data_IF_961994262164
#
_entry.id   IF_961994262164
#
_cell.length_a   1.000
_cell.length_b   1.000
_cell.length_c   1.000
_cell.angle_alpha   90.00
_cell.angle_beta   90.00
_cell.angle_gamma   90.00
#
_symmetry.space_group_name_H-M   'P 1'
#
loop_
_entity.id
_entity.type
_entity.pdbx_description
1 polymer ?
#
# COMPACT_ATOMS: atom_id res chain seq x y z
N UNK A 1 1.54 32.31 -7.74
CA UNK A 1 2.52 31.71 -9.23
C UNK A 1 3.87 32.89 -9.03
N UNK A 2 3.50 34.32 -8.49
CA UNK A 2 4.72 35.34 -8.61
C UNK A 2 5.89 34.74 -7.66
N UNK A 3 5.32 33.88 -6.88
CA UNK A 3 6.40 33.98 -5.42
C UNK A 3 7.23 32.27 -5.94
N UNK A 4 6.57 31.91 -6.63
CA UNK A 4 6.46 30.24 -6.54
C UNK A 4 6.56 28.95 -5.51
N UNK A 5 5.88 29.86 -4.67
CA UNK A 5 5.75 28.98 -3.45
C UNK A 5 4.21 28.76 -3.34
N UNK A 6 4.06 27.71 -2.23
CA UNK A 6 2.58 27.06 -2.14
C UNK A 6 2.39 28.48 -1.12
N UNK A 7 0.68 28.55 -1.10
CA UNK A 7 0.11 29.79 0.16
C UNK A 7 -0.71 29.08 0.96
N UNK A 8 -1.40 27.86 0.97
CA UNK A 8 -2.01 27.52 1.89
C UNK A 8 -2.59 26.17 0.35
N UNK A 9 -3.91 25.32 1.52
CA UNK A 9 -4.51 24.64 1.23
C UNK A 9 -6.16 25.20 1.23
N UNK A 10 -6.79 24.77 0.11
CA UNK A 10 -8.44 24.87 0.03
C UNK A 10 -8.70 23.75 -0.14
N UNK A 11 -10.23 23.87 1.29
CA UNK A 11 -10.93 22.55 1.22
C UNK A 11 -12.26 23.04 1.51
N UNK A 12 -13.14 21.84 1.17
CA UNK A 12 -14.51 22.09 0.65
C UNK A 12 -14.72 21.49 2.09
N UNK A 13 -15.96 22.08 3.27
CA UNK A 13 -16.74 22.10 3.94
C UNK A 13 -17.37 20.96 3.86
N UNK A 14 -18.04 19.78 4.75
CA UNK A 14 -18.33 18.12 4.03
C UNK A 14 -19.94 18.78 3.77
N UNK A 15 -20.48 19.80 5.01
CA UNK A 15 -21.89 19.97 4.80
C UNK A 15 -22.32 21.05 3.86
N UNK A 16 -21.86 22.25 4.99
CA UNK A 16 -21.80 23.38 3.25
C UNK A 16 -21.58 23.16 2.03
N UNK A 17 -20.75 22.36 2.03
CA UNK A 17 -20.07 22.73 0.42
C UNK A 17 -19.49 24.15 -0.08
N UNK A 18 -19.24 25.11 1.04
CA UNK A 18 -18.51 26.21 1.06
C UNK A 18 -17.09 25.74 0.96
N UNK A 19 -16.25 26.39 -0.04
CA UNK A 19 -14.49 26.31 0.18
C UNK A 19 -13.84 27.26 1.07
N UNK A 20 -13.11 27.05 1.89
CA UNK A 20 -12.00 27.69 2.35
C UNK A 20 -10.82 27.54 2.85
N UNK A 21 -9.62 28.49 2.52
CA UNK A 21 -8.41 28.26 2.32
C UNK A 21 -7.64 28.86 3.45
N UNK A 22 -6.78 28.14 3.88
CA UNK A 22 -5.87 28.25 5.28
C UNK A 22 -4.84 28.38 4.71
N UNK A 23 -3.94 29.23 4.89
CA UNK A 23 -2.57 29.82 5.12
C UNK A 23 -1.80 29.26 5.45
N UNK A 24 -0.58 28.93 4.66
CA UNK A 24 0.76 28.72 5.75
C UNK A 24 1.74 28.91 5.01
N UNK A 25 2.88 28.81 5.53
CA UNK A 25 4.45 28.91 5.48
C UNK A 25 5.16 27.80 4.86
N UNK A 26 4.72 26.58 5.16
CA UNK A 26 4.89 25.21 5.01
C UNK A 26 3.71 24.31 5.04
N UNK A 27 3.70 23.43 3.91
CA UNK A 27 2.82 22.76 3.27
C UNK A 27 3.53 21.18 3.53
N UNK A 28 2.45 19.96 4.57
CA UNK A 28 2.77 19.35 4.79
C UNK A 28 1.89 18.29 4.08
N UNK A 29 2.07 17.50 2.59
CA UNK A 29 0.76 16.45 2.25
C UNK A 29 1.00 15.11 2.51
N UNK A 30 0.17 14.71 3.19
CA UNK A 30 -0.09 13.85 3.93
C UNK A 30 -1.58 12.79 3.76
N UNK A 31 -2.26 13.02 2.89
CA UNK A 31 -3.10 12.31 2.39
C UNK A 31 -3.50 10.88 2.08
N UNK A 32 -2.51 10.28 2.23
CA UNK A 32 -2.63 9.09 1.31
C UNK A 32 -1.95 8.93 0.02
N UNK A 33 -1.45 7.95 -0.37
CA UNK A 33 -0.80 7.74 -1.57
C UNK A 33 -1.74 8.23 -2.54
N UNK A 34 -2.95 7.98 -2.67
CA UNK A 34 -3.68 8.13 -4.40
C UNK A 34 -4.13 9.54 -3.86
N UNK A 35 -4.36 9.75 -2.67
CA UNK A 35 -4.92 11.45 -2.36
C UNK A 35 -4.30 12.30 -2.36
N UNK A 36 -3.19 12.43 -1.82
CA UNK A 36 -2.00 13.13 -1.83
C UNK A 36 -1.76 13.48 -3.63
N UNK A 37 -1.61 12.47 -4.75
CA UNK A 37 -1.73 12.23 -5.83
C UNK A 37 -2.47 13.12 -6.52
N UNK A 38 -3.73 12.85 -6.32
CA UNK A 38 -5.52 13.26 -7.00
C UNK A 38 -4.84 14.67 -6.76
N UNK A 39 -4.39 15.26 -5.43
CA UNK A 39 -4.87 16.43 -4.71
C UNK A 39 -3.78 17.63 -5.74
N UNK A 40 -2.45 17.11 -5.71
CA UNK A 40 -2.04 17.64 -6.63
C UNK A 40 -2.11 17.60 -8.28
N UNK A 41 -2.07 16.62 -8.73
CA UNK A 41 -2.98 16.84 -10.24
C UNK A 41 -4.35 17.78 -10.33
N UNK A 42 -5.07 17.82 -9.36
CA UNK A 42 -6.01 18.51 -8.68
C UNK A 42 -5.35 20.13 -9.09
N UNK A 43 -4.71 20.31 -8.22
CA UNK A 43 -4.09 21.53 -7.77
C UNK A 43 -3.49 22.42 -9.10
N UNK A 44 -4.03 22.00 -10.54
CA UNK A 44 -3.36 22.76 -11.23
C UNK A 44 -4.06 23.81 -11.72
N UNK A 45 -3.16 24.55 -12.37
CA UNK A 45 -3.47 26.32 -12.72
C UNK A 45 -2.49 26.50 -14.07
N UNK A 46 -2.56 28.10 -14.85
CA UNK A 46 -1.98 27.97 -15.79
C UNK A 46 -0.79 27.92 -15.70
N UNK A 47 0.16 28.49 -14.68
CA UNK A 47 1.79 28.28 -15.02
C UNK A 47 2.13 26.43 -14.24
N UNK A 48 0.86 26.28 -14.00
CA UNK A 48 1.58 24.24 -13.91
C UNK A 48 0.05 23.69 -14.58
N UNK A 49 -0.28 23.69 -15.54
CA UNK A 49 -1.50 22.90 -16.59
C UNK A 49 -1.66 21.58 -16.16
N UNK A 50 -0.25 20.74 -16.20
CA UNK A 50 -0.70 19.15 -15.80
C UNK A 50 -0.77 18.53 -14.47
N UNK A 51 -0.74 19.59 -13.40
CA UNK A 51 -0.89 19.17 -11.87
C UNK A 51 0.25 19.90 -11.30
N UNK A 52 0.31 20.24 -10.35
CA UNK A 52 1.04 21.31 -9.60
C UNK A 52 2.31 20.24 -9.17
N UNK A 53 3.54 20.90 -8.97
CA UNK A 53 4.68 19.97 -9.26
C UNK A 53 5.18 18.80 -10.07
N UNK A 54 4.33 18.95 -11.35
CA UNK A 54 4.87 18.06 -12.54
C UNK A 54 5.66 18.48 -13.78
N UNK A 55 6.35 19.44 -13.43
CA UNK A 55 7.65 19.26 -14.09
C UNK A 55 8.30 18.65 -14.84
N UNK A 56 8.97 17.27 -14.08
CA UNK A 56 9.08 16.31 -14.76
C UNK A 56 8.03 15.72 -15.06
N UNK A 57 7.21 15.77 -15.14
CA UNK A 57 6.16 14.92 -16.18
C UNK A 57 5.92 13.66 -15.45
N UNK A 58 6.54 13.28 -14.36
CA UNK A 58 6.31 11.93 -13.60
C UNK A 58 5.29 12.13 -12.61
N UNK A 59 4.41 12.85 -12.16
CA UNK A 59 3.29 12.93 -11.34
C UNK A 59 2.37 12.00 -11.62
N UNK A 60 2.21 11.21 -10.78
CA UNK A 60 0.99 10.17 -10.96
C UNK A 60 1.74 9.01 -11.28
N UNK A 61 2.72 8.82 -12.03
CA UNK A 61 3.60 7.76 -12.52
C UNK A 61 4.14 6.87 -11.30
N UNK A 62 4.63 5.51 -12.06
CA UNK A 62 5.21 4.35 -10.98
C UNK A 62 4.32 4.18 -9.90
N UNK A 63 3.25 4.12 -9.57
CA UNK A 63 2.17 3.68 -8.94
C UNK A 63 2.48 2.19 -8.85
N UNK A 64 2.48 2.10 -7.24
CA UNK A 64 3.12 0.21 -6.92
C UNK A 64 1.52 0.09 -5.92
N UNK A 65 1.25 -1.07 -5.70
CA UNK A 65 0.37 -1.65 -4.30
C UNK A 65 1.67 -3.38 -4.10
N UNK A 66 1.17 -4.04 -3.71
CA UNK A 66 1.85 -5.37 -3.22
C UNK A 66 0.97 -6.74 -4.01
N UNK A 67 1.61 -7.65 -3.97
CA UNK A 67 1.04 -8.90 -4.56
C UNK A 67 0.26 -9.43 -2.82
N UNK A 68 -0.79 -9.67 -3.17
CA UNK A 68 -1.17 -10.59 -1.63
C UNK A 68 -2.18 -12.25 -2.46
N UNK A 69 -1.49 -12.94 -1.01
CA UNK A 69 -2.26 -13.86 -1.04
C UNK A 69 -2.76 -14.72 0.67
N UNK A 70 -3.50 -14.93 0.75
CA UNK A 70 -3.72 -15.57 2.26
C UNK A 70 -4.33 -16.94 2.23
N UNK A 71 -3.70 -17.96 2.99
CA UNK A 71 -4.27 -19.12 3.70
C UNK A 71 -5.13 -19.31 4.98
N UNK A 72 -6.32 -19.29 5.12
CA UNK A 72 -7.22 -20.01 6.72
C UNK A 72 -7.10 -21.24 6.36
N UNK A 73 -7.26 -21.50 7.99
CA UNK A 73 -7.62 -23.11 8.59
C UNK A 73 -7.87 -23.37 9.83
N UNK A 74 -7.62 -24.91 10.12
CA UNK A 74 -7.46 -25.13 11.43
C UNK A 74 -6.38 -26.14 11.61
N UNK A 75 -5.80 -26.10 13.13
CA UNK A 75 -4.69 -26.74 13.42
C UNK A 75 -5.34 -28.06 13.92
N UNK A 76 -5.13 -29.11 13.39
CA UNK A 76 -5.77 -30.92 14.33
C UNK A 76 -4.93 -31.19 15.52
N UNK A 77 -6.30 -31.59 16.56
CA UNK A 77 -5.34 -32.10 17.31
C UNK A 77 -5.49 -30.35 18.81
N UNK A 78 -5.67 -29.58 17.69
CA UNK A 78 -5.70 -28.51 19.11
C UNK A 78 -6.92 -27.81 19.02
N UNK A 79 -7.86 -27.73 20.04
CA UNK A 79 -9.16 -26.84 20.19
C UNK A 79 -8.43 -25.66 21.40
N UNK A 80 -9.73 -24.81 21.23
CA UNK A 80 -9.73 -23.51 21.55
C UNK A 80 -9.26 -23.15 22.95
N UNK A 81 -8.98 -21.91 23.34
CA UNK A 81 -8.14 -21.55 24.59
C UNK A 81 -9.35 -21.59 25.79
N UNK A 82 -8.68 -22.05 27.05
CA UNK A 82 -9.51 -22.00 28.03
C UNK A 82 -8.77 -20.75 28.53
N UNK A 83 -10.00 -19.94 29.25
CA UNK A 83 -9.29 -18.55 29.77
C UNK A 83 -8.78 -18.70 31.26
N UNK A 84 -7.40 -18.83 31.34
CA UNK A 84 -7.24 -19.28 33.11
C UNK A 84 -7.05 -17.71 33.22
N UNK A 85 -8.42 -17.93 34.34
CA UNK A 85 -8.63 -16.98 35.69
C UNK A 85 -9.58 -15.62 34.50
N UNK A 86 -9.98 -15.83 33.52
CA UNK A 86 -10.59 -14.93 32.73
C UNK A 86 -9.82 -14.18 32.01
N UNK A 87 -8.65 -14.82 32.01
CA UNK A 87 -7.66 -14.07 31.24
C UNK A 87 -7.31 -14.80 30.23
N UNK A 88 -6.75 -14.50 28.93
CA UNK A 88 -5.86 -15.11 28.46
C UNK A 88 -4.82 -15.83 28.54
N UNK A 89 -4.23 -17.14 27.86
CA UNK A 89 -2.82 -17.49 28.94
C UNK A 89 -2.25 -16.71 28.08
N UNK A 90 -1.23 -15.74 28.47
CA UNK A 90 -0.44 -14.81 27.40
C UNK A 90 -1.23 -13.67 26.89
N UNK A 91 -0.74 -12.50 27.16
CA UNK A 91 -0.98 -11.41 26.32
C UNK A 91 -0.45 -11.28 24.82
N UNK A 92 0.15 -12.56 24.42
CA UNK A 92 0.49 -12.83 23.24
C UNK A 92 -0.34 -13.21 22.29
N UNK A 93 -0.41 -11.91 21.52
CA UNK A 93 -0.76 -12.31 20.36
C UNK A 93 -0.26 -12.79 19.24
N UNK A 94 -0.96 -14.40 19.12
CA UNK A 94 -0.43 -15.31 18.34
C UNK A 94 0.02 -14.73 16.43
N UNK A 95 0.65 -13.75 16.21
CA UNK A 95 1.18 -13.08 15.52
C UNK A 95 2.82 -13.56 15.47
N UNK A 96 3.00 -13.95 13.92
CA UNK A 96 4.82 -14.41 13.40
C UNK A 96 4.74 -13.10 12.37
N UNK A 97 6.12 -12.84 12.22
CA UNK A 97 6.49 -12.58 10.56
C UNK A 97 7.66 -13.28 10.00
N UNK A 98 7.56 -13.56 8.88
CA UNK A 98 8.99 -14.30 8.02
C UNK A 98 9.45 -12.97 7.44
N UNK A 99 10.45 -12.36 7.58
CA UNK A 99 11.03 -11.77 6.51
C UNK A 99 11.15 -12.37 4.77
N UNK A 100 11.19 -11.31 4.08
CA UNK A 100 11.76 -12.07 2.72
C UNK A 100 13.01 -12.51 2.86
N UNK A 101 13.10 -13.63 2.15
CA UNK A 101 13.88 -15.00 2.24
C UNK A 101 14.50 -14.69 1.23
N UNK A 102 13.87 -14.28 -0.34
CA UNK A 102 14.28 -14.45 -1.87
C UNK A 102 14.79 -13.63 -2.14
N UNK A 103 15.66 -13.53 -3.32
CA UNK A 103 16.79 -12.81 -3.96
C UNK A 103 17.36 -11.76 -3.06
N UNK A 104 17.59 -12.09 -2.32
CA UNK A 104 18.75 -11.09 -0.80
C UNK A 104 20.22 -11.12 -1.43
N UNK A 105 20.42 -11.48 -2.56
CA UNK A 105 21.89 -10.92 -3.45
C UNK A 105 21.74 -10.97 -4.66
N UNK A 106 22.17 -9.83 -5.61
CA UNK A 106 21.73 -9.90 -7.31
C UNK A 106 22.32 -11.40 -7.74
N UNK A 107 23.12 -12.36 -7.55
CA UNK A 107 23.74 -13.41 -7.38
C UNK A 107 22.76 -14.69 -7.14
N UNK A 108 21.59 -14.35 -6.74
CA UNK A 108 20.85 -15.53 -6.32
C UNK A 108 19.93 -15.57 -7.67
N UNK A 109 20.14 -16.72 -8.05
CA UNK A 109 19.67 -17.35 -9.46
C UNK A 109 18.58 -18.52 -8.90
N UNK A 110 17.96 -18.50 -7.75
CA UNK A 110 16.79 -19.67 -7.26
C UNK A 110 15.43 -19.48 -8.05
N UNK A 111 15.08 -18.20 -8.10
CA UNK A 111 13.89 -17.58 -8.48
C UNK A 111 13.68 -16.98 -9.55
N UNK A 112 12.38 -17.12 -10.58
CA UNK A 112 12.60 -16.97 -11.81
C UNK A 112 12.09 -15.48 -11.95
N UNK A 113 11.95 -14.80 -11.19
CA UNK A 113 11.68 -13.53 -10.46
C UNK A 113 12.53 -12.61 -9.92
N UNK A 114 12.38 -11.23 -9.47
CA UNK A 114 13.17 -10.19 -8.90
C UNK A 114 12.63 -10.35 -7.89
N UNK A 115 13.07 -9.55 -6.81
CA UNK A 115 12.73 -8.79 -5.15
C UNK A 115 12.17 -10.10 -4.56
N UNK A 116 10.95 -10.05 -3.92
CA UNK A 116 10.25 -11.63 -3.06
C UNK A 116 9.35 -10.75 -2.12
N UNK A 117 9.05 -11.45 -1.36
CA UNK A 117 7.34 -11.64 -0.28
C UNK A 117 7.70 -11.61 0.76
N UNK A 118 7.04 -11.26 2.02
CA UNK A 118 6.63 -11.83 2.88
C UNK A 118 5.99 -12.64 3.03
N UNK A 119 6.07 -13.53 4.40
CA UNK A 119 4.56 -14.02 5.29
C UNK A 119 4.61 -14.24 6.26
N UNK A 120 3.41 -13.35 6.65
CA UNK A 120 2.95 -12.93 8.22
C UNK A 120 1.70 -13.74 8.42
N UNK A 121 0.83 -13.94 9.91
CA UNK A 121 -0.10 -14.20 10.06
C UNK A 121 -0.16 -14.72 11.72
N UNK A 122 -1.39 -15.03 12.21
CA UNK A 122 -1.95 -15.23 13.32
C UNK A 122 -2.13 -16.76 13.00
N UNK A 123 -2.12 -17.34 14.52
CA UNK A 123 -2.54 -18.51 15.14
C UNK A 123 -3.47 -18.00 15.99
N UNK A 124 -4.83 -18.84 16.08
CA UNK A 124 -6.08 -17.88 16.65
C UNK A 124 -5.98 -18.13 18.17
N UNK A 125 -5.02 -17.06 18.69
CA UNK A 125 -5.55 -17.22 19.97
C UNK A 125 -7.11 -16.53 20.98
N UNK A 126 -7.94 -16.75 20.35
CA UNK A 126 -9.38 -16.06 20.44
C UNK A 126 -10.15 -16.93 21.43
N UNK A 127 -10.63 -16.76 22.57
CA UNK A 127 -11.46 -17.89 23.19
C UNK A 127 -12.25 -18.24 22.14
N UNK A 128 -12.34 -19.51 21.82
CA UNK A 128 -13.53 -20.20 20.69
C UNK A 128 -13.83 -21.54 22.14
N UNK A 129 -15.08 -22.15 21.67
CA UNK A 129 -15.80 -22.84 22.49
C UNK A 129 -14.53 -24.15 22.09
N UNK A 130 -14.34 -25.21 23.27
CA UNK A 130 -13.50 -26.18 22.82
C UNK A 130 -13.78 -27.17 21.89
N UNK A 131 -14.91 -27.26 21.74
CA UNK A 131 -15.32 -27.98 20.32
C UNK A 131 -15.05 -27.51 19.11
N UNK A 132 -14.43 -26.57 19.38
CA UNK A 132 -13.59 -25.65 17.53
C UNK A 132 -12.25 -26.17 18.05
N UNK A 133 -11.81 -26.16 16.70
CA UNK A 133 -10.39 -26.31 16.01
C UNK A 133 -9.77 -24.92 16.14
N UNK A 134 -8.25 -24.59 16.48
CA UNK A 134 -7.88 -23.71 17.01
C UNK A 134 -7.44 -23.38 15.56
N UNK A 135 -7.96 -22.21 15.03
CA UNK A 135 -7.60 -21.53 13.28
C UNK A 135 -6.15 -20.86 13.11
N UNK A 136 -5.68 -21.09 12.18
CA UNK A 136 -4.76 -20.13 11.98
C UNK A 136 -5.26 -19.09 10.38
N UNK A 137 -4.19 -18.00 10.22
CA UNK A 137 -4.49 -16.77 9.18
C UNK A 137 -3.44 -16.76 8.73
N UNK A 138 -2.67 -16.80 7.78
CA UNK A 138 -1.49 -16.52 7.02
C UNK A 138 -1.68 -15.74 5.97
N UNK A 139 -0.89 -15.01 5.76
CA UNK A 139 -1.04 -14.10 4.91
C UNK A 139 0.26 -13.56 3.68
N UNK A 140 0.60 -13.28 2.48
CA UNK A 140 1.86 -13.78 1.93
C UNK A 140 1.67 -12.38 1.00
N UNK A 141 2.70 -11.13 1.16
CA UNK A 141 3.26 -9.77 0.16
C UNK A 141 3.88 -10.02 -0.41
N UNK A 142 4.26 -9.29 -1.60
CA UNK A 142 4.97 -9.04 -1.92
C UNK A 142 5.49 -7.99 -2.92
N UNK A 143 6.39 -7.69 -2.99
CA UNK A 143 6.73 -6.40 -3.65
C UNK A 143 6.98 -6.41 -5.30
N UNK A 144 6.24 -5.41 -5.52
CA UNK A 144 5.79 -5.10 -7.13
C UNK A 144 6.73 -3.86 -7.41
N UNK A 145 6.84 -4.27 -8.80
CA UNK A 145 8.26 -3.33 -9.18
C UNK A 145 7.33 -2.40 -9.85
N UNK A 146 8.38 -0.88 -9.29
CA UNK A 146 7.80 0.28 -9.89
C UNK A 146 7.69 0.50 -11.62
N UNK A 147 6.74 0.31 -12.15
CA UNK A 147 6.51 0.78 -13.81
C UNK A 147 5.74 2.16 -14.23
N UNK A 148 6.48 3.06 -15.38
CA UNK A 148 5.94 4.34 -15.51
C UNK A 148 4.37 3.96 -15.85
N UNK A 149 3.99 2.73 -16.58
CA UNK A 149 2.54 2.71 -17.17
C UNK A 149 1.85 2.24 -15.91
N UNK A 150 1.78 2.20 -14.52
CA UNK A 150 0.85 1.96 -13.47
C UNK A 150 1.02 3.63 -12.82
N UNK A 151 0.22 4.28 -13.64
CA UNK A 151 -0.53 5.45 -12.94
C UNK A 151 -1.74 5.64 -12.30
N UNK A 152 -1.59 6.66 -11.42
CA UNK A 152 -2.61 7.72 -11.16
C UNK A 152 -2.63 8.85 -12.22
N UNK A 153 -4.42 8.99 -12.24
CA UNK A 153 -4.25 9.95 -12.94
C UNK A 153 -5.83 11.24 -12.68
N UNK A 154 -6.23 11.73 -13.16
CA UNK A 154 -7.62 12.80 -12.94
C UNK A 154 -8.96 12.35 -14.04
N UNK A 155 -9.95 11.79 -13.51
CA UNK A 155 -10.95 12.11 -14.28
C UNK A 155 -11.49 13.11 -14.46
N UNK A 156 -12.03 14.43 -15.02
CA UNK A 156 -12.30 15.49 -15.54
C UNK A 156 -13.80 15.48 -15.35
N UNK A 157 -13.96 14.39 -15.97
CA UNK A 157 -16.06 14.29 -16.66
C UNK A 157 -16.27 13.59 -15.32
N UNK A 158 -15.99 12.98 -14.18
CA UNK A 158 -16.26 12.45 -13.54
C UNK A 158 -15.99 13.12 -11.79
N UNK A 159 -16.91 13.72 -11.01
CA UNK A 159 -16.75 14.37 -9.70
C UNK A 159 -17.07 13.49 -8.44
N UNK A 160 -16.28 13.80 -7.30
CA UNK A 160 -17.14 13.39 -6.70
C UNK A 160 -18.46 14.37 -5.51
N UNK A 161 -18.72 13.75 -4.06
CA UNK A 161 -19.60 14.95 -3.78
C UNK A 161 -19.82 15.77 -3.47
N UNK A 162 -18.45 16.41 -3.77
CA UNK A 162 -18.00 17.66 -3.55
C UNK A 162 -17.24 18.81 -4.47
N UNK A 163 -17.74 17.75 -5.91
CA UNK A 163 -16.98 18.90 -7.29
C UNK A 163 -16.18 18.49 -7.50
N UNK A 164 -15.32 17.96 -7.30
CA UNK A 164 -13.12 17.68 -7.14
C UNK A 164 -13.18 16.17 -7.78
N UNK A 165 -12.64 16.63 -9.18
CA UNK A 165 -12.31 15.26 -10.18
C UNK A 165 -11.67 14.00 -9.40
N UNK A 166 -12.51 12.94 -9.79
CA UNK A 166 -11.93 11.82 -9.33
C UNK A 166 -10.43 11.16 -9.55
N UNK A 167 -9.73 10.48 -8.69
CA UNK A 167 -8.76 9.39 -9.13
C UNK A 167 -8.91 8.27 -10.46
N UNK A 168 -8.25 8.59 -11.43
CA UNK A 168 -8.04 7.48 -12.73
C UNK A 168 -6.92 6.27 -12.00
N UNK A 169 -7.28 5.54 -11.36
CA UNK A 169 -6.07 4.70 -11.57
C UNK A 169 -5.74 3.53 -12.58
N UNK A 170 -4.44 3.19 -12.99
CA UNK A 170 -4.18 2.33 -14.07
C UNK A 170 -3.18 1.42 -13.44
N UNK A 171 -3.01 0.19 -12.83
CA UNK A 171 -2.36 -0.80 -12.49
C UNK A 171 -2.84 -1.95 -13.04
N UNK A 172 -1.67 -2.87 -13.49
CA UNK A 172 -1.89 -4.45 -14.08
C UNK A 172 -0.41 -4.80 -13.29
N UNK A 173 -0.61 -6.29 -13.18
CA UNK A 173 0.66 -7.03 -13.03
C UNK A 173 1.92 -7.10 -14.47
N UNK A 174 2.65 -7.30 -14.26
CA UNK A 174 3.93 -7.84 -14.86
C UNK A 174 4.56 -9.55 -14.57
N UNK A 175 5.16 -10.21 -15.74
CA UNK A 175 5.06 -11.39 -15.43
C UNK A 175 5.82 -11.42 -14.43
N UNK A 176 6.86 -10.67 -13.99
CA UNK A 176 7.90 -10.64 -12.71
C UNK A 176 6.90 -10.80 -11.17
N UNK A 177 6.04 -10.27 -11.17
CA UNK A 177 4.56 -10.51 -9.89
C UNK A 177 4.10 -11.58 -10.09
N UNK A 178 3.15 -12.04 -11.71
CA UNK A 178 2.32 -13.29 -11.45
C UNK A 178 3.59 -14.19 -10.80
N UNK A 179 4.47 -14.55 -11.53
CA UNK A 179 5.85 -15.65 -11.09
C UNK A 179 5.80 -15.82 -9.63
N UNK A 180 6.06 -14.68 -8.89
CA UNK A 180 6.53 -13.92 -7.34
C UNK A 180 5.13 -14.57 -6.81
N UNK A 181 3.76 -14.28 -7.22
CA UNK A 181 2.39 -14.34 -6.60
C UNK A 181 2.46 -15.93 -6.80
N UNK A 182 2.27 -16.82 -7.87
CA UNK A 182 2.51 -18.24 -7.89
C UNK A 182 3.16 -18.68 -6.29
N UNK A 183 4.77 -18.24 -6.95
CA UNK A 183 5.41 -19.24 -5.50
C UNK A 183 5.19 -18.71 -4.31
N UNK A 184 4.42 -17.28 -4.16
CA UNK A 184 3.70 -17.38 -2.80
C UNK A 184 3.12 -18.31 -2.53
N UNK A 185 1.88 -18.72 -3.15
CA UNK A 185 0.96 -19.55 -2.87
C UNK A 185 1.75 -21.03 -2.97
N UNK A 186 2.30 -21.14 -3.43
CA UNK A 186 3.13 -22.38 -3.47
C UNK A 186 4.47 -22.60 -2.20
N UNK A 187 4.51 -21.27 -2.17
CA UNK A 187 5.16 -21.55 -0.42
C UNK A 187 4.65 -21.64 0.64
N UNK A 188 3.26 -21.17 0.81
CA UNK A 188 3.16 -21.30 1.98
C UNK A 188 2.00 -22.31 2.08
N UNK A 189 1.59 -23.12 1.25
CA UNK A 189 0.79 -23.98 0.54
C UNK A 189 1.74 -25.31 1.85
N UNK A 190 2.97 -25.55 0.68
CA UNK A 190 4.28 -26.22 1.36
C UNK A 190 4.28 -26.25 2.97
N UNK A 191 4.24 -24.69 3.08
CA UNK A 191 4.34 -24.71 4.81
C UNK A 191 3.51 -25.69 5.62
N UNK A 192 2.22 -24.85 5.69
CA UNK A 192 0.82 -25.65 5.60
C UNK A 192 0.84 -27.22 5.86
N UNK A 193 1.58 -27.64 4.54
CA UNK A 193 1.52 -29.39 4.60
C UNK A 193 2.54 -29.88 5.21
N UNK A 194 3.56 -29.46 5.45
CA UNK A 194 4.77 -29.22 6.33
C UNK A 194 4.20 -29.60 7.63
N UNK A 195 3.72 -28.83 8.29
CA UNK A 195 2.96 -28.62 9.79
C UNK A 195 1.82 -29.25 10.25
N UNK A 196 1.33 -30.38 9.23
CA UNK A 196 0.31 -31.26 9.29
C UNK A 196 -1.12 -30.19 9.55
N UNK A 197 -1.37 -29.02 8.75
CA UNK A 197 -2.56 -27.94 9.18
C UNK A 197 -3.33 -27.83 7.92
N UNK A 198 -4.43 -28.12 8.21
CA UNK A 198 -5.62 -28.43 7.45
C UNK A 198 -6.13 -26.60 6.95
N UNK A 199 -6.00 -27.06 5.42
CA UNK A 199 -6.26 -25.72 4.62
C UNK A 199 -7.74 -25.40 4.46
N UNK A 200 -8.66 -24.81 5.15
CA UNK A 200 -10.07 -24.16 4.49
C UNK A 200 -10.10 -23.28 3.38
N UNK A 201 -9.47 -22.42 3.33
CA UNK A 201 -9.24 -21.38 2.20
C UNK A 201 -7.82 -20.97 1.91
N UNK A 202 -7.41 -21.11 0.39
CA UNK A 202 -6.45 -20.62 0.04
C UNK A 202 -6.54 -20.12 -1.15
N UNK A 203 -5.85 -18.54 -1.24
CA UNK A 203 -6.53 -17.67 -2.50
C UNK A 203 -5.46 -16.39 -2.77
N UNK A 204 -5.41 -16.40 -3.85
CA UNK A 204 -4.45 -15.19 -4.11
C UNK A 204 -4.88 -14.72 -5.24
N UNK A 205 -4.35 -13.36 -5.61
CA UNK A 205 -5.13 -11.94 -6.68
C UNK A 205 -4.84 -13.07 -8.39
N UNK A 206 -4.17 -14.04 -8.15
CA UNK A 206 -4.18 -15.11 -9.41
C UNK A 206 -5.55 -16.44 -9.12
N UNK A 207 -5.90 -16.56 -8.22
CA UNK A 207 -6.97 -17.60 -8.31
C UNK A 207 -7.26 -17.70 -6.89
N UNK A 208 -8.42 -18.99 -6.50
CA UNK A 208 -8.64 -19.42 -5.47
C UNK A 208 -8.05 -21.30 -5.75
N UNK A 209 -7.40 -21.27 -4.60
CA UNK A 209 -6.48 -22.53 -4.74
C UNK A 209 -7.50 -23.86 -3.83
N UNK A 210 -8.18 -23.51 -3.11
CA UNK A 210 -9.14 -24.60 -2.60
C UNK A 210 -10.44 -24.34 -2.51
N UNK A 211 -11.38 -24.42 -3.76
CA UNK A 211 -12.49 -23.64 -3.76
C UNK A 211 -13.75 -24.76 -3.08
N UNK A 212 -13.35 -25.68 -2.95
CA UNK A 212 -14.70 -26.91 -2.47
C UNK A 212 -14.49 -27.30 -1.49
N UNK A 213 -13.34 -26.46 -0.48
CA UNK A 213 -13.61 -26.56 1.26
C UNK A 213 -14.45 -25.23 1.27
N UNK A 214 -14.44 -24.48 0.48
CA UNK A 214 -15.24 -23.19 0.95
C UNK A 214 -16.63 -23.29 0.81
N UNK A 215 -17.82 -23.34 1.77
CA UNK A 215 -18.98 -23.61 1.94
C UNK A 215 -19.27 -25.26 1.52
N UNK A 216 -18.77 -25.87 2.17
CA UNK A 216 -19.06 -27.45 1.86
C UNK A 216 -20.25 -27.60 1.52
N UNK A 217 -21.76 -26.87 2.50
CA UNK A 217 -22.71 -27.03 2.42
C UNK A 217 -23.56 -26.24 0.65
N UNK A 218 -23.15 -25.83 0.24
CA UNK A 218 -23.23 -24.68 -0.67
C UNK A 218 -23.50 -25.36 -2.11
N UNK A 219 -24.46 -24.87 -2.78
CA UNK A 219 -24.14 -25.70 -4.55
C UNK A 219 -23.45 -25.10 -5.14
N UNK A 220 -23.66 -25.34 -6.36
CA UNK A 220 -22.24 -25.05 -7.59
C UNK A 220 -22.45 -23.59 -8.09
N UNK A 221 -23.67 -22.70 -7.95
CA UNK A 221 -24.12 -21.54 -8.07
C UNK A 221 -23.69 -20.61 -7.13
N UNK A 222 -23.91 -21.14 -5.86
CA UNK A 222 -23.52 -20.31 -4.69
C UNK A 222 -21.63 -20.03 -4.60
N UNK A 223 -21.36 -21.62 -4.66
CA UNK A 223 -19.75 -21.36 -4.99
C UNK A 223 -19.23 -21.04 -6.11
N UNK A 224 -19.71 -20.74 -7.07
CA UNK A 224 -18.93 -19.71 -8.12
C UNK A 224 -19.19 -18.38 -7.88
N UNK A 225 -20.51 -18.19 -7.52
CA UNK A 225 -20.80 -16.42 -7.00
C UNK A 225 -19.59 -16.39 -5.99
N UNK A 226 -19.47 -17.15 -4.96
CA UNK A 226 -18.54 -16.81 -3.83
C UNK A 226 -17.39 -16.69 -3.90
N UNK A 227 -16.51 -17.42 -5.23
CA UNK A 227 -15.31 -17.64 -6.34
C UNK A 227 -15.06 -16.07 -6.83
N UNK A 228 -16.31 -16.00 -7.59
CA UNK A 228 -16.16 -14.14 -8.27
C UNK A 228 -16.17 -13.29 -7.35
N UNK A 229 -16.84 -13.18 -6.25
CA UNK A 229 -16.66 -12.10 -5.40
C UNK A 229 -15.13 -11.92 -4.70
N UNK A 230 -15.00 -13.26 -4.28
CA UNK A 230 -13.91 -13.13 -3.37
C UNK A 230 -12.44 -12.89 -4.59
N UNK A 231 -12.34 -13.23 -5.89
CA UNK A 231 -11.12 -13.44 -6.31
C UNK A 231 -11.27 -11.40 -6.65
N UNK A 232 -12.33 -10.89 -6.78
CA UNK A 232 -12.80 -9.47 -6.81
C UNK A 232 -12.09 -8.62 -5.79
N UNK A 233 -12.15 -9.38 -4.19
CA UNK A 233 -11.96 -8.80 -3.24
C UNK A 233 -10.14 -9.06 -3.29
N UNK A 234 -9.79 -9.81 -3.29
CA UNK A 234 -8.22 -10.20 -3.34
C UNK A 234 -7.63 -9.50 -4.71
N UNK A 235 -7.96 -8.56 -5.56
CA UNK A 235 -7.67 -7.74 -6.41
C UNK A 235 -6.30 -6.75 -5.92
N UNK A 236 -5.71 -6.31 -7.08
CA UNK A 236 -4.81 -4.91 -6.84
C UNK A 236 -5.70 -4.11 -5.94
N UNK A 237 -5.29 -3.35 -4.80
CA UNK A 237 -5.43 -2.78 -4.04
C UNK A 237 -6.35 -3.40 -3.05
N UNK A 238 -6.01 -4.73 -2.49
CA UNK A 238 -6.45 -5.30 -1.52
C UNK A 238 -5.62 -5.41 -0.68
N UNK A 239 -4.09 -5.33 -0.76
CA UNK A 239 -3.35 -4.70 0.12
C UNK A 239 -2.67 -4.25 1.18
N UNK A 240 -4.17 -2.79 0.57
CA UNK A 240 -3.96 -1.69 0.60
C UNK A 240 -2.51 -1.09 1.28
N UNK A 241 -1.74 -1.11 0.40
CA UNK A 241 -0.10 -1.03 0.45
C UNK A 241 0.84 -0.08 -0.43
N UNK A 242 -0.70 0.70 -1.50
CA UNK A 242 -0.80 1.40 -2.28
C UNK A 242 1.23 2.54 -2.13
N UNK A 243 2.11 2.76 -3.07
CA UNK A 243 2.71 3.38 -3.20
C UNK A 243 3.44 4.17 -4.13
N UNK A 244 3.85 5.12 -4.42
CA UNK A 244 4.29 6.03 -5.64
C UNK A 244 3.89 6.65 -5.90
N UNK A 245 3.95 7.50 -7.32
CA UNK A 245 2.86 8.66 -7.63
C UNK A 245 3.27 9.86 -7.86
N UNK A 246 4.15 9.99 -6.42
CA UNK A 246 5.13 11.33 -6.04
C UNK A 246 6.75 11.19 -5.70
N UNK A 247 7.09 10.30 -6.41
CA UNK A 247 8.62 9.33 -6.47
C UNK A 247 9.24 10.61 -6.03
N UNK A 248 10.26 10.55 -4.63
CA UNK A 248 11.65 10.74 -4.59
C UNK A 248 12.47 10.65 -5.56
N UNK A 249 13.76 11.31 -5.99
CA UNK A 249 14.53 11.00 -6.56
C UNK A 249 16.03 11.90 -6.26
N UNK A 250 17.12 11.86 -7.24
CA UNK A 250 18.36 12.59 -7.04
C UNK A 250 18.31 13.80 -8.40
N UNK A 251 17.18 14.13 -9.54
CA UNK A 251 16.91 14.93 -9.83
C UNK A 251 15.44 15.69 -10.33
N UNK A 252 15.32 17.01 -10.58
CA UNK A 252 14.09 17.18 -10.89
C UNK A 252 13.18 16.52 -12.75
N UNK A 253 14.18 15.90 -13.01
CA UNK A 253 13.80 15.80 -14.27
C UNK A 253 12.98 14.54 -14.15
N UNK A 254 13.73 13.75 -13.47
CA UNK A 254 13.30 12.13 -12.92
C UNK A 254 12.41 11.99 -12.10
N UNK A 255 11.98 12.83 -11.13
CA UNK A 255 11.32 12.87 -9.85
C UNK A 255 10.59 14.12 -9.33
N UNK A 256 9.59 13.84 -8.46
CA UNK A 256 9.01 14.87 -7.97
C UNK A 256 9.43 15.72 -7.09
N UNK A 257 10.16 14.70 -5.78
CA UNK A 257 10.77 15.16 -4.57
C UNK A 257 12.11 14.74 -4.53
N UNK A 258 12.62 15.40 -3.75
CA UNK A 258 14.09 15.52 -3.45
C UNK A 258 14.44 14.43 -2.22
N UNK A 259 15.32 13.84 -1.92
CA UNK A 259 15.84 13.31 -0.52
C UNK A 259 15.15 13.46 0.74
N UNK A 260 14.84 14.73 0.75
CA UNK A 260 14.02 15.21 2.17
C UNK A 260 12.49 15.67 2.04
N UNK A 261 11.94 14.20 0.66
CA UNK A 261 10.62 14.41 0.52
C UNK A 261 10.28 15.95 -0.25
N UNK A 262 11.10 17.22 -0.17
CA UNK A 262 10.41 18.78 -0.39
C UNK A 262 10.49 18.14 -1.96
N UNK A 263 9.29 18.90 -2.77
CA UNK A 263 9.05 19.28 -4.09
C UNK A 263 10.39 20.46 -4.90
N UNK A 264 10.69 19.48 -5.88
CA UNK A 264 12.01 20.31 -6.52
C UNK A 264 11.39 21.60 -7.37
N UNK A 265 9.99 22.09 -7.22
CA UNK A 265 9.60 23.02 -7.96
C UNK A 265 9.07 23.85 -7.26
N UNK A 266 8.27 23.47 -5.84
CA UNK A 266 7.43 24.55 -4.91
C UNK A 266 8.67 23.73 -3.60
N UNK A 267 9.86 24.80 -2.97
CA UNK A 267 10.54 24.47 -2.27
C UNK A 267 9.82 24.62 -0.71
N UNK A 268 8.53 24.93 -0.56
CA UNK A 268 7.89 25.24 0.68
C UNK A 268 6.69 24.02 1.10
N UNK A 269 6.76 22.68 -0.19
CA UNK A 269 5.78 21.77 -0.51
C UNK A 269 6.20 20.33 -0.18
N UNK A 270 5.79 20.09 0.69
CA UNK A 270 6.80 18.47 1.28
C UNK A 270 5.30 17.23 0.95
N UNK A 271 6.07 16.03 0.62
CA UNK A 271 5.04 15.13 0.41
C UNK A 271 5.83 13.92 0.99
N UNK A 272 5.03 13.37 2.04
CA UNK A 272 5.49 12.54 2.99
C UNK A 272 4.64 11.10 3.40
N UNK A 273 3.96 11.00 2.78
CA UNK A 273 3.18 9.88 2.96
C UNK A 273 3.66 8.97 1.83
N UNK A 274 3.41 7.33 1.34
CA UNK A 274 3.70 6.43 0.93
C UNK A 274 3.94 6.91 -0.51
N UNK A 275 3.37 7.80 -1.10
CA UNK A 275 3.45 8.25 -2.59
C UNK A 275 4.56 8.91 -3.27
N UNK A 276 5.52 9.29 -1.39
CA UNK A 276 7.21 9.78 -2.18
C UNK A 276 7.60 8.34 -2.47
N UNK A 277 7.50 7.10 -2.23
CA UNK A 277 7.86 5.84 -2.30
C UNK A 277 9.20 5.76 -3.56
N UNK A 278 10.09 5.10 -3.91
CA UNK A 278 10.62 5.09 -5.17
C UNK A 278 10.33 3.39 -5.36
N UNK A 279 10.20 2.63 -4.29
CA UNK A 279 9.77 1.52 -4.53
C UNK A 279 8.79 0.66 -3.09
N UNK A 280 8.19 -0.56 -3.87
CA UNK A 280 7.56 -0.76 -2.32
C UNK A 280 7.86 -1.65 -1.46
N UNK A 281 8.80 -2.00 -1.82
CA UNK A 281 8.97 -3.42 -0.77
C UNK A 281 8.23 -4.55 -0.53
N UNK A 282 8.09 -6.08 0.72
CA UNK A 282 7.32 -6.63 0.58
C UNK A 282 6.73 -6.38 2.13
N UNK A 283 6.92 -5.13 2.80
CA UNK A 283 6.42 -4.92 3.98
C UNK A 283 5.68 -3.88 3.95
N UNK A 284 4.88 -3.50 5.29
CA UNK A 284 3.90 -2.61 5.35
C UNK A 284 4.53 -1.60 5.60
N UNK A 285 4.25 -0.23 4.48
CA UNK A 285 4.79 0.74 4.22
C UNK A 285 4.98 1.93 5.39
N UNK A 286 3.97 1.77 6.08
CA UNK A 286 3.59 3.07 7.32
C UNK A 286 5.06 3.27 8.31
N UNK A 287 5.76 2.19 8.59
CA UNK A 287 7.08 2.77 9.26
C UNK A 287 8.05 3.29 8.79
N UNK A 288 8.02 3.20 7.45
CA UNK A 288 9.06 3.68 6.42
C UNK A 288 8.66 4.97 5.90
N UNK A 289 6.78 5.20 6.01
CA UNK A 289 6.67 6.95 6.10
C UNK A 289 6.60 7.47 7.02
N UNK A 290 6.66 6.60 8.24
CA UNK A 290 7.04 7.34 9.57
C UNK A 290 8.24 8.07 9.52
N UNK A 291 9.59 6.95 9.24
CA UNK A 291 10.93 7.34 9.38
C UNK A 291 11.08 8.96 7.93
N UNK A 292 10.20 8.64 7.23
CA UNK A 292 10.69 9.59 6.16
C UNK A 292 10.06 10.88 6.60
N UNK A 293 8.76 10.69 7.44
CA UNK A 293 8.56 12.10 7.41
C UNK A 293 9.38 12.82 8.84
N UNK A 294 9.42 11.65 9.93
CA UNK A 294 10.40 12.54 10.84
C UNK A 294 11.78 13.33 10.16
N UNK A 295 12.16 12.58 9.21
CA UNK A 295 13.49 12.99 8.58
C UNK A 295 13.11 14.43 7.78
N UNK A 296 11.98 14.03 7.25
CA UNK A 296 11.60 15.10 6.28
C UNK A 296 11.43 16.61 7.71
N UNK A 297 10.39 16.33 8.79
CA UNK A 297 10.34 16.93 9.98
C UNK A 297 11.60 18.07 10.26
N UNK A 298 12.92 17.49 10.42
CA UNK A 298 13.56 17.41 10.90
C UNK A 298 14.61 18.78 9.85
N UNK A 299 14.75 18.22 8.65
CA UNK A 299 15.09 19.22 7.83
C UNK A 299 14.17 20.53 7.89
N UNK A 300 12.80 20.32 7.67
CA UNK A 300 12.27 21.68 7.99
C UNK A 300 12.52 22.66 9.19
N UNK A 301 12.41 21.66 10.57
CA UNK A 301 12.95 22.45 11.56
C UNK A 301 14.28 23.16 11.54
N UNK A 302 15.04 22.27 11.12
CA UNK A 302 16.58 22.93 10.96
C UNK A 302 16.75 23.85 9.84
N UNK A 303 15.69 24.04 8.81
CA UNK A 303 15.97 25.06 7.72
C UNK A 303 15.13 26.21 7.55
N UNK A 304 13.88 26.34 8.47
CA UNK A 304 12.95 27.01 8.58
C UNK A 304 13.42 28.24 9.77
N UNK A 305 13.73 29.39 9.25
CA UNK A 305 14.21 30.85 9.59
C UNK A 305 12.98 31.46 9.92
N UNK A 306 12.06 31.29 9.78
CA UNK A 306 10.95 32.12 9.22
C UNK A 306 10.34 32.25 7.95
N UNK A 307 11.47 32.48 7.14
CA UNK A 307 11.41 33.00 5.81
C UNK A 307 11.10 31.60 4.95
N UNK A 308 10.81 32.08 3.79
CA UNK A 308 10.51 31.37 2.76
C UNK A 308 11.42 30.18 2.15
N UNK A 309 10.86 28.99 2.25
CA UNK A 309 12.28 27.83 1.58
C UNK A 309 12.67 28.26 0.26
N UNK A 310 13.85 27.96 0.20
CA UNK A 310 14.51 27.98 -1.10
C UNK A 310 15.02 26.20 -1.77
N UNK A 311 14.76 26.07 -2.80
CA UNK A 311 15.33 25.08 -3.04
C UNK A 311 17.01 24.49 -2.96
N UNK A 312 16.97 24.21 -2.01
CA UNK A 312 18.97 23.47 -1.70
C UNK A 312 19.12 22.66 -2.97
N UNK A 313 19.63 23.10 -3.24
CA UNK A 313 21.04 22.46 -4.97
C UNK A 313 21.17 21.48 -4.16
N UNK A 314 21.15 19.67 -4.68
CA UNK A 314 22.04 18.54 -4.14
C UNK A 314 23.13 18.73 -4.00
#
# INVERSE_FOLDING_TARGET
PSTGLATGVTFVDRESKQQYTVKANVIMLCASTIESVRLLLNSANAANPNGLVNGSGVLGQYFMDQTNGVVFGSIPGHTGFELVDGKHPGDNHGGFYIPRFQNLSVDDKRYDFIRGFNIQGMIGRIPVPDTIPTLFGLTVQGEMLPRQSNCITVNRSKKDAWGIPVANIHIKLSDNERKMAAKQMQTILEMVKEMGWNVEIAASLLDIHNPDSLMPTANWFERMMFRQSYKRSLGLGSAIHECGGAKMGVTAETSVLNKHNQSWQIPNLFVTDASSFVTNGACGPTLTSMALTARAADFIAGNYEGKPFTTQAV
#
